data_IF_658567187480
#
_entry.id   IF_658567187480
#
_cell.length_a   1.000
_cell.length_b   1.000
_cell.length_c   1.000
_cell.angle_alpha   90.00
_cell.angle_beta   90.00
_cell.angle_gamma   90.00
#
_symmetry.space_group_name_H-M   'P 1'
#
loop_
_entity.id
_entity.type
_entity.pdbx_description
1 polymer ?
#
# COMPACT_ATOMS: atom_id res chain seq x y z
N UNK A 1 -12.12 49.39 3.94
CA UNK A 1 -12.41 48.71 2.49
C UNK A 1 -10.56 48.29 2.27
N UNK A 2 -10.63 46.52 3.11
CA UNK A 2 -9.45 46.45 3.33
C UNK A 2 -9.13 44.98 2.17
N UNK A 3 -8.52 44.98 1.04
CA UNK A 3 -8.08 44.11 0.15
C UNK A 3 -7.69 43.16 0.59
N UNK A 4 -7.89 41.54 0.45
CA UNK A 4 -7.56 40.04 0.26
C UNK A 4 -6.31 40.28 -0.71
N UNK A 5 -5.06 39.49 -0.47
CA UNK A 5 -4.16 38.87 -1.78
C UNK A 5 -3.46 38.13 -0.78
N UNK A 6 -3.68 36.81 -0.62
CA UNK A 6 -2.39 35.68 -0.39
C UNK A 6 -2.18 35.45 -1.57
N UNK A 7 -0.64 35.53 -1.51
CA UNK A 7 0.32 34.87 -2.36
C UNK A 7 0.43 33.45 -3.06
N UNK A 8 -0.14 33.37 -4.01
CA UNK A 8 0.07 31.87 -5.11
C UNK A 8 1.60 31.08 -4.71
N UNK A 9 1.05 30.01 -4.41
CA UNK A 9 1.90 28.92 -4.40
C UNK A 9 2.27 28.28 -5.65
N UNK A 10 3.35 28.64 -6.72
CA UNK A 10 3.90 28.54 -7.41
C UNK A 10 5.66 27.92 -7.18
N UNK A 11 5.49 26.67 -6.89
CA UNK A 11 7.51 26.21 -7.62
C UNK A 11 7.08 24.62 -8.00
N UNK A 12 7.42 24.12 -9.82
CA UNK A 12 7.86 22.99 -9.75
C UNK A 12 9.10 23.04 -9.32
N UNK A 13 9.43 21.48 -8.94
CA UNK A 13 10.82 21.13 -9.57
C UNK A 13 11.09 20.13 -9.37
N UNK A 14 11.00 19.15 -10.53
CA UNK A 14 11.57 18.52 -11.10
C UNK A 14 13.36 18.07 -10.22
N UNK A 15 13.71 17.34 -10.24
CA UNK A 15 15.34 16.90 -9.46
C UNK A 15 15.51 15.63 -9.97
N UNK A 16 16.40 15.12 -10.40
CA UNK A 16 16.34 13.99 -10.99
C UNK A 16 17.45 13.31 -9.97
N UNK A 17 17.20 11.71 -10.65
CA UNK A 17 18.40 11.03 -10.95
C UNK A 17 19.65 10.89 -9.55
N UNK A 18 20.05 9.66 -9.17
CA UNK A 18 21.13 9.36 -8.60
C UNK A 18 21.25 9.59 -6.91
N UNK A 19 20.79 8.82 -6.31
CA UNK A 19 21.26 8.60 -5.06
C UNK A 19 21.00 7.39 -4.81
N UNK A 20 21.86 6.60 -5.03
CA UNK A 20 22.22 4.69 -4.13
C UNK A 20 22.34 5.43 -3.08
N UNK A 21 21.73 5.83 -2.38
CA UNK A 21 21.31 6.20 -0.62
C UNK A 21 21.55 4.19 -0.08
N UNK A 22 22.89 3.63 0.41
CA UNK A 22 22.93 2.02 0.23
C UNK A 22 21.71 1.60 1.00
N UNK A 23 21.30 0.45 -0.03
CA UNK A 23 20.49 -0.53 -0.14
C UNK A 23 19.97 -0.97 1.82
N UNK A 24 18.97 -0.13 1.52
CA UNK A 24 19.09 -0.34 3.45
C UNK A 24 18.05 -1.42 3.10
N UNK A 25 18.40 -2.81 3.96
CA UNK A 25 17.16 -3.86 3.23
C UNK A 25 15.84 -3.77 3.43
N UNK A 26 15.76 -4.46 2.39
CA UNK A 26 14.11 -4.78 2.77
C UNK A 26 13.39 -5.05 3.95
N UNK A 27 13.36 -4.38 4.92
CA UNK A 27 12.12 -4.41 5.67
C UNK A 27 10.34 -4.70 4.99
N UNK A 28 9.86 -4.34 4.15
CA UNK A 28 8.69 -4.13 4.10
C UNK A 28 7.80 -4.45 2.85
N UNK A 29 7.15 -4.92 2.50
CA UNK A 29 6.15 -5.52 1.53
C UNK A 29 5.16 -4.72 1.24
N UNK A 30 4.51 -4.08 0.11
CA UNK A 30 3.18 -2.90 0.22
C UNK A 30 2.94 -3.59 -1.16
N UNK A 31 1.60 -3.95 -0.35
CA UNK A 31 0.13 -4.26 -1.36
C UNK A 31 -1.09 -3.28 -2.04
N UNK A 32 -0.99 -2.47 -3.11
CA UNK A 32 -1.74 -1.84 -3.61
C UNK A 32 -2.89 -2.32 -4.18
N UNK A 33 -4.27 -1.95 -4.09
CA UNK A 33 -5.33 -2.09 -4.92
C UNK A 33 -5.70 -1.03 -5.89
N UNK A 34 -6.32 -1.41 -7.40
CA UNK A 34 -6.72 -0.48 -8.12
C UNK A 34 -7.66 0.24 -7.64
N UNK A 35 -8.13 0.11 -6.50
CA UNK A 35 -9.30 1.78 -5.44
C UNK A 35 -8.32 2.63 -4.76
N UNK A 36 -6.62 2.38 -4.80
CA UNK A 36 -5.41 3.67 -4.00
C UNK A 36 -5.52 2.98 -2.61
N UNK A 37 -6.47 1.73 -2.49
CA UNK A 37 -6.32 1.01 -0.83
C UNK A 37 -5.11 0.48 -1.31
N UNK A 38 -4.03 0.43 0.44
CA UNK A 38 -2.90 -0.23 0.59
C UNK A 38 -2.81 -0.54 1.75
N UNK A 39 -2.27 -1.77 1.44
CA UNK A 39 -1.34 -2.31 2.88
C UNK A 39 -0.09 -2.68 2.86
N UNK A 40 1.15 -2.36 4.32
CA UNK A 40 2.10 -2.91 4.10
C UNK A 40 2.23 -4.20 5.33
N UNK A 41 2.97 -4.92 5.05
CA UNK A 41 3.64 -6.08 5.69
C UNK A 41 4.79 -5.74 6.03
N UNK A 42 5.66 -6.49 6.96
CA UNK A 42 6.90 -6.48 7.23
C UNK A 42 7.07 -7.64 6.76
N UNK A 43 8.49 -7.58 6.10
CA UNK A 43 9.12 -8.54 5.46
C UNK A 43 8.77 -10.23 5.51
N UNK A 44 9.35 -10.29 6.82
CA UNK A 44 9.15 -11.68 7.19
C UNK A 44 7.49 -12.13 7.52
N UNK A 45 6.39 -11.71 7.46
CA UNK A 45 5.14 -11.45 7.50
C UNK A 45 4.77 -11.63 5.99
N UNK A 46 5.48 -10.98 5.21
CA UNK A 46 4.97 -10.85 3.28
C UNK A 46 5.57 -12.49 3.32
N UNK A 47 6.69 -13.21 3.61
CA UNK A 47 6.99 -14.38 2.84
C UNK A 47 5.56 -15.53 3.23
N UNK A 48 4.66 -15.38 4.60
CA UNK A 48 3.49 -15.96 4.59
C UNK A 48 2.35 -16.01 4.38
N UNK A 49 2.79 -14.61 3.10
CA UNK A 49 1.23 -14.29 2.64
C UNK A 49 1.09 -14.67 1.18
N UNK A 50 -0.01 -14.78 0.78
CA UNK A 50 -0.23 -15.41 -0.55
C UNK A 50 -1.09 -14.08 -1.56
N UNK A 51 -0.51 -14.07 -2.77
CA UNK A 51 -1.17 -13.70 -3.73
C UNK A 51 -1.94 -14.67 -4.51
N UNK A 52 -3.68 -14.33 -3.92
CA UNK A 52 -4.41 -15.30 -4.27
C UNK A 52 -5.24 -15.19 -5.20
N UNK A 53 -5.10 -15.99 -6.75
CA UNK A 53 -6.13 -16.18 -7.69
C UNK A 53 -7.28 -16.75 -8.43
N UNK A 54 -7.22 -18.02 -6.99
CA UNK A 54 -7.66 -18.73 -7.05
C UNK A 54 -8.12 -19.35 -5.75
N UNK A 55 -9.88 -20.08 -5.53
CA UNK A 55 -10.37 -20.08 -4.18
C UNK A 55 -11.02 -21.66 -5.10
N UNK A 56 -10.60 -22.71 -4.26
CA UNK A 56 -11.39 -23.79 -4.24
C UNK A 56 -11.03 -24.66 -5.76
N UNK A 57 -10.08 -24.07 -6.71
CA UNK A 57 -10.23 -24.50 -8.16
C UNK A 57 -10.47 -23.86 -9.11
N UNK A 58 -11.47 -22.49 -8.42
CA UNK A 58 -11.82 -21.46 -9.53
C UNK A 58 -11.38 -20.25 -9.45
N UNK A 59 -11.56 -19.43 -10.67
CA UNK A 59 -11.13 -17.88 -10.16
C UNK A 59 -11.15 -17.23 -9.42
N UNK A 60 -10.89 -16.55 -8.97
CA UNK A 60 -11.66 -15.31 -7.73
C UNK A 60 -12.63 -14.66 -8.79
N UNK A 61 -13.80 -14.59 -8.22
CA UNK A 61 -14.67 -13.88 -8.68
C UNK A 61 -14.24 -11.73 -8.15
N UNK A 62 -14.73 -11.58 -8.81
CA UNK A 62 -14.47 -9.64 -8.79
C UNK A 62 -15.03 -9.26 -7.24
N UNK A 63 -15.92 -10.01 -6.84
CA UNK A 63 -16.58 -9.27 -5.23
C UNK A 63 -15.66 -9.74 -4.28
N UNK A 64 -15.34 -11.35 -4.35
CA UNK A 64 -13.70 -11.78 -4.21
C UNK A 64 -12.55 -10.95 -3.97
N UNK A 65 -12.20 -9.83 -4.82
CA UNK A 65 -11.09 -9.41 -4.86
C UNK A 65 -10.17 -9.82 -6.32
N UNK A 66 -10.95 -10.79 -7.44
CA UNK A 66 -10.64 -11.17 -8.34
C UNK A 66 -10.18 -9.92 -9.23
N UNK A 67 -8.93 -10.00 -10.29
CA UNK A 67 -8.26 -11.44 -10.17
C UNK A 67 -7.06 -11.53 -8.98
N UNK A 68 -6.74 -10.52 -8.35
CA UNK A 68 -5.66 -10.80 -7.11
C UNK A 68 -6.12 -10.48 -6.08
N UNK A 69 -6.11 -10.94 -5.30
CA UNK A 69 -5.85 -11.27 -3.45
C UNK A 69 -5.12 -11.38 -2.84
N UNK A 70 -4.73 -10.31 -1.98
CA UNK A 70 -3.83 -10.89 -0.76
C UNK A 70 -4.64 -11.70 0.30
N UNK A 71 -3.90 -12.20 0.44
CA UNK A 71 -3.71 -13.40 1.39
C UNK A 71 -3.08 -13.39 3.02
N UNK A 72 -3.38 -12.76 4.33
CA UNK A 72 -2.15 -12.88 5.15
C UNK A 72 -2.56 -13.65 6.33
N UNK A 73 -2.03 -14.93 6.27
CA UNK A 73 -2.13 -15.55 7.58
C UNK A 73 -2.34 -14.71 8.89
N UNK A 74 -3.01 -15.11 10.14
CA UNK A 74 -2.39 -13.83 11.27
C UNK A 74 -2.85 -12.50 11.18
N UNK A 75 -3.06 -11.79 9.88
CA UNK A 75 -4.01 -10.59 10.18
C UNK A 75 -5.28 -10.56 9.90
N UNK A 76 -5.93 -9.34 10.02
CA UNK A 76 -7.50 -9.07 10.21
C UNK A 76 -7.68 -9.08 8.72
N UNK A 77 -9.12 -9.35 8.41
CA UNK A 77 -9.45 -9.38 7.01
C UNK A 77 -9.47 -7.91 6.33
N UNK A 78 -9.79 -7.33 6.84
CA UNK A 78 -9.51 -5.51 5.93
C UNK A 78 -8.28 -5.47 5.69
N UNK A 79 -7.49 -6.15 6.06
CA UNK A 79 -5.63 -6.30 5.65
C UNK A 79 -5.46 -7.06 4.73
N UNK A 80 -6.58 -7.56 4.30
CA UNK A 80 -6.56 -8.61 2.82
C UNK A 80 -6.87 -7.50 1.81
N UNK A 81 -5.66 -6.83 0.90
CA UNK A 81 -5.83 -6.32 0.29
C UNK A 81 -6.66 -6.63 -1.32
N UNK A 82 -8.14 -6.33 -1.80
CA UNK A 82 -8.59 -6.80 -2.72
C UNK A 82 -8.39 -6.14 -4.11
N UNK A 83 -7.96 -6.92 -5.18
CA UNK A 83 -7.95 -5.96 -6.61
C UNK A 83 -6.50 -5.72 -6.68
N UNK A 84 -5.42 -6.48 -6.29
CA UNK A 84 -3.99 -5.66 -6.14
C UNK A 84 -3.13 -5.82 -7.75
N UNK A 85 -3.11 -5.06 -7.98
CA UNK A 85 -2.29 -4.50 -9.38
C UNK A 85 -1.02 -4.06 -8.96
N UNK A 86 -0.67 -3.73 -7.56
CA UNK A 86 1.33 -3.25 -7.45
C UNK A 86 1.65 -4.40 -5.98
N UNK A 87 2.85 -4.63 -6.64
CA UNK A 87 3.53 -4.83 -5.43
C UNK A 87 4.55 -4.81 -5.03
N UNK A 88 5.14 -3.72 -4.04
CA UNK A 88 6.87 -3.31 -3.67
C UNK A 88 7.46 -3.75 -2.34
N UNK A 89 8.58 -3.61 -3.10
CA UNK A 89 9.68 -4.01 -1.64
C UNK A 89 9.77 -2.71 -1.33
N UNK A 90 10.06 -2.68 -0.09
CA UNK A 90 10.54 -0.93 0.68
C UNK A 90 11.16 -1.05 1.78
N UNK A 91 12.36 -0.07 2.11
CA UNK A 91 13.17 -0.57 3.26
C UNK A 91 12.64 0.14 4.32
N UNK A 92 11.69 1.06 4.35
CA UNK A 92 11.01 1.47 5.24
C UNK A 92 9.43 1.54 5.50
N UNK A 93 8.56 1.87 6.38
CA UNK A 93 7.41 1.65 6.32
C UNK A 93 6.34 2.39 6.02
N UNK A 94 5.40 2.35 5.23
CA UNK A 94 4.51 3.22 4.98
C UNK A 94 3.92 4.28 6.08
N UNK A 95 4.68 5.63 5.78
CA UNK A 95 4.42 6.67 6.60
C UNK A 95 2.91 6.57 7.05
N UNK A 96 2.23 6.92 5.71
CA UNK A 96 0.91 7.03 5.30
C UNK A 96 -0.05 5.72 5.95
N UNK A 97 0.74 4.72 5.94
CA UNK A 97 -0.64 3.57 6.72
C UNK A 97 -0.38 3.30 7.88
N UNK A 98 0.30 4.71 9.04
CA UNK A 98 -0.16 4.67 10.40
C UNK A 98 -1.61 5.29 10.36
N UNK A 99 -1.91 6.73 9.51
CA UNK A 99 -2.99 7.15 9.38
C UNK A 99 -4.40 6.24 9.11
N UNK A 100 -3.58 5.10 8.56
CA UNK A 100 -5.24 3.84 8.13
C UNK A 100 -5.23 3.04 9.16
N UNK A 101 -4.33 3.01 9.80
CA UNK A 101 -4.47 2.09 11.13
C UNK A 101 -5.51 2.68 12.59
N UNK A 102 -4.89 3.90 12.35
CA UNK A 102 -6.02 5.04 13.51
C UNK A 102 -7.16 4.83 13.14
N UNK A 103 -7.38 5.37 11.93
CA UNK A 103 -8.82 5.70 11.74
C UNK A 103 -9.83 4.02 12.03
N UNK A 104 -9.06 2.97 11.57
CA UNK A 104 -9.69 1.89 11.27
C UNK A 104 -9.63 1.02 12.84
N UNK A 105 -9.16 1.62 13.84
CA UNK A 105 -9.12 1.26 15.61
C UNK A 105 -10.42 1.77 16.09
N UNK A 106 -11.37 2.62 15.56
CA UNK A 106 -12.70 2.59 16.17
C UNK A 106 -14.16 2.18 16.05
N UNK A 107 -13.61 0.51 15.75
CA UNK A 107 -14.98 -0.15 15.55
C UNK A 107 -14.56 -1.11 16.68
#
# INVERSE_FOLDING_TARGET
>A
MTAAGGPAAGSGADAGEGAAAGAREPAYVRFVSVTGYRWSLPLSEAEDALLATHVGGDPLSHGHGGPARLVAPGRRGFQWVKWVTRVEVRAERDPAQWVVTLISGFD
#
